data_IF_013659574257
#
_entry.id   IF_013659574257
#
_cell.length_a   1.000
_cell.length_b   1.000
_cell.length_c   1.000
_cell.angle_alpha   90.00
_cell.angle_beta   90.00
_cell.angle_gamma   90.00
#
_symmetry.space_group_name_H-M   'P 1'
#
loop_
_entity.id
_entity.type
_entity.pdbx_description
1 polymer ?
#
# COMPACT_ATOMS: atom_id res chain seq x y z
N UNK A 1 -14.47 -6.17 6.28
CA UNK A 1 -13.41 -5.34 6.09
C UNK A 1 -13.39 -5.72 4.94
N UNK A 2 -12.69 -5.03 3.74
CA UNK A 2 -12.41 -5.54 2.26
C UNK A 2 -11.20 -5.98 2.20
N UNK A 3 -10.46 -6.78 2.79
CA UNK A 3 -8.70 -6.63 3.16
C UNK A 3 -8.05 -7.74 1.74
N UNK A 4 -9.20 -8.92 1.08
CA UNK A 4 -8.22 -9.92 0.06
C UNK A 4 -9.08 -8.55 -1.36
N UNK A 5 -8.25 -8.88 -2.72
CA UNK A 5 -8.30 -8.43 -3.63
C UNK A 5 -9.91 -8.28 -4.57
N UNK A 6 -10.40 -10.27 -3.99
CA UNK A 6 -12.22 -10.79 -4.30
C UNK A 6 -12.58 -10.20 -3.99
N UNK A 7 -12.76 -9.31 -2.60
CA UNK A 7 -13.63 -8.89 -1.90
C UNK A 7 -13.73 -7.24 -2.68
N UNK A 8 -12.72 -6.99 -2.68
CA UNK A 8 -12.58 -5.29 -3.35
C UNK A 8 -13.31 -5.18 -4.52
N UNK A 9 -13.16 -6.52 -5.74
CA UNK A 9 -13.54 -6.40 -6.84
C UNK A 9 -15.04 -6.36 -6.60
N UNK A 10 -15.40 -7.53 -5.51
CA UNK A 10 -17.01 -7.03 -5.69
C UNK A 10 -17.44 -5.94 -4.91
N UNK A 11 -17.28 -5.49 -4.21
CA UNK A 11 -17.28 -4.22 -3.92
C UNK A 11 -17.24 -2.98 -4.85
N UNK A 12 -16.27 -3.09 -5.94
CA UNK A 12 -15.69 -2.06 -6.76
C UNK A 12 -16.98 -2.38 -7.82
N UNK A 13 -17.55 -3.56 -8.12
CA UNK A 13 -18.82 -3.95 -9.21
C UNK A 13 -19.77 -3.46 -8.89
N UNK A 14 -19.96 -2.92 -7.19
CA UNK A 14 -21.45 -2.06 -6.37
C UNK A 14 -21.15 -0.70 -6.43
N UNK A 15 -19.79 -0.17 -6.38
CA UNK A 15 -19.89 1.08 -6.27
C UNK A 15 -18.64 1.82 -6.95
N UNK A 16 -18.26 1.45 -7.67
CA UNK A 16 -17.28 1.62 -8.82
C UNK A 16 -17.47 3.01 -9.63
N UNK A 17 -18.84 3.58 -9.80
CA UNK A 17 -19.13 4.12 -10.57
C UNK A 17 -19.77 5.42 -10.18
N UNK A 18 -19.61 5.63 -8.26
CA UNK A 18 -20.63 6.60 -7.70
C UNK A 18 -19.45 7.48 -7.33
N UNK A 19 -17.94 7.29 -7.99
CA UNK A 19 -17.61 8.91 -7.60
C UNK A 19 -16.59 8.70 -7.05
N UNK A 20 -15.80 7.17 -6.48
CA UNK A 20 -14.79 7.09 -5.30
C UNK A 20 -13.72 6.76 -5.81
N UNK A 21 -12.77 7.24 -5.37
CA UNK A 21 -11.30 6.53 -5.49
C UNK A 21 -10.86 5.56 -4.66
N UNK A 22 -9.87 4.85 -4.92
CA UNK A 22 -8.83 4.01 -4.64
C UNK A 22 -7.56 4.28 -3.58
N UNK A 23 -7.23 3.91 -2.57
CA UNK A 23 -5.80 3.92 -1.90
C UNK A 23 -5.69 2.34 -1.53
N UNK A 24 -4.76 2.20 -1.92
CA UNK A 24 -3.46 1.44 -2.02
C UNK A 24 -3.06 1.48 -0.59
N UNK A 25 -3.01 0.60 0.70
CA UNK A 25 -2.09 0.53 1.88
C UNK A 25 -1.28 -0.37 1.88
N UNK A 26 -0.23 -0.24 2.09
CA UNK A 26 1.23 -1.54 1.74
C UNK A 26 1.18 -2.16 3.04
N UNK A 27 0.73 -2.00 4.50
CA UNK A 27 0.56 -2.73 5.29
C UNK A 27 -0.62 -3.18 5.18
N UNK A 28 -1.52 -2.49 5.17
CA UNK A 28 -3.03 -3.56 4.90
C UNK A 28 -2.98 -4.76 4.07
N UNK A 29 -2.33 -4.46 2.78
CA UNK A 29 -2.35 -5.35 1.62
C UNK A 29 -1.22 -6.74 2.23
N UNK A 30 -0.13 -6.42 3.12
CA UNK A 30 1.14 -7.38 3.78
C UNK A 30 0.05 -8.22 4.38
N UNK A 31 -0.57 -7.17 5.49
CA UNK A 31 -1.52 -8.00 6.53
C UNK A 31 -2.74 -8.85 6.48
N UNK A 32 -3.17 -8.58 4.95
CA UNK A 32 -4.52 -9.56 4.29
C UNK A 32 -3.45 -10.54 3.78
N UNK A 33 -2.16 -11.13 2.97
CA UNK A 33 -1.77 -11.44 2.60
C UNK A 33 -1.46 -11.86 1.57
N UNK A 34 -2.00 -10.58 1.02
CA UNK A 34 -1.42 -10.18 -0.95
C UNK A 34 -0.36 -9.88 -0.82
N UNK A 35 0.23 -10.23 -2.40
CA UNK A 35 1.50 -10.39 -2.28
C UNK A 35 1.86 -8.91 -2.76
N UNK A 36 2.58 -8.21 -2.54
CA UNK A 36 2.87 -6.76 -2.77
C UNK A 36 4.11 -6.52 -4.28
N UNK A 37 4.34 -7.66 -5.19
CA UNK A 37 5.03 -7.21 -6.38
C UNK A 37 4.34 -7.45 -7.32
N UNK A 38 3.08 -7.88 -7.06
CA UNK A 38 1.96 -7.36 -8.26
C UNK A 38 0.72 -6.99 -7.80
N UNK A 39 0.55 -6.27 -6.34
CA UNK A 39 -0.54 -5.73 -5.75
C UNK A 39 -1.08 -4.59 -7.00
N UNK A 40 -0.19 -3.48 -7.05
CA UNK A 40 -0.75 -2.87 -8.18
C UNK A 40 -1.29 -2.66 -8.77
N UNK A 41 -0.97 -3.97 -9.96
CA UNK A 41 -1.34 -4.42 -11.43
C UNK A 41 -2.65 -4.91 -11.07
N UNK A 42 -2.62 -5.70 -9.93
CA UNK A 42 -4.10 -6.53 -9.58
C UNK A 42 -5.21 -5.73 -9.23
N UNK A 43 -5.01 -4.42 -8.62
CA UNK A 43 -6.25 -3.31 -8.35
C UNK A 43 -6.18 -2.66 -9.21
N UNK A 44 -5.03 -1.78 -10.39
CA UNK A 44 -5.37 -1.39 -11.53
C UNK A 44 -6.52 -2.10 -12.34
N UNK A 45 -6.40 -3.84 -12.40
CA UNK A 45 -7.26 -4.31 -13.34
C UNK A 45 -8.41 -4.34 -12.47
N UNK A 46 -8.57 -4.15 -11.26
CA UNK A 46 -10.39 -4.08 -10.63
C UNK A 46 -10.62 -2.67 -10.48
N UNK A 47 -10.11 -1.54 -10.67
CA UNK A 47 -10.55 -0.51 -10.25
C UNK A 47 -10.25 0.97 -11.46
N UNK A 48 -9.43 0.27 -11.93
CA UNK A 48 -8.70 0.99 -13.41
C UNK A 48 -7.72 2.08 -12.61
N UNK A 49 -7.52 2.35 -11.46
CA UNK A 49 -7.04 3.50 -10.68
C UNK A 49 -6.44 3.32 -9.47
N UNK A 50 -5.26 4.48 -8.39
CA UNK A 50 -5.07 4.30 -7.87
C UNK A 50 -4.98 5.49 -7.41
N UNK A 51 -5.54 5.67 -6.80
CA UNK A 51 -5.50 7.66 -6.42
C UNK A 51 -4.42 8.42 -5.48
N UNK A 52 -4.34 7.05 -4.46
CA UNK A 52 -3.47 6.90 -2.87
C UNK A 52 -2.90 6.47 -2.71
N UNK A 53 -1.45 6.22 -2.37
CA UNK A 53 -0.59 4.91 -1.57
C UNK A 53 -0.64 5.56 0.15
N UNK A 54 -0.90 5.11 0.43
CA UNK A 54 -0.43 4.76 2.09
C UNK A 54 1.15 4.18 2.00
N UNK A 55 1.99 4.39 2.08
CA UNK A 55 3.58 3.59 2.06
C UNK A 55 4.14 3.58 3.74
N UNK A 56 3.57 2.40 4.08
CA UNK A 56 3.73 1.66 5.65
C UNK A 56 4.16 0.45 5.31
N UNK A 57 5.98 0.22 6.74
CA UNK A 57 5.80 -0.79 6.54
C UNK A 57 5.12 -1.81 7.69
N UNK A 58 5.04 -3.33 7.87
CA UNK A 58 4.31 -3.63 8.51
C UNK A 58 5.64 -4.01 9.85
N UNK A 59 5.25 -4.22 10.88
CA UNK A 59 5.69 -4.29 12.41
C UNK A 59 5.36 -6.37 12.17
N UNK A 60 4.48 -6.44 11.13
CA UNK A 60 3.98 -8.12 11.24
C UNK A 60 4.07 -9.59 10.13
N UNK A 61 4.07 -10.50 10.75
CA UNK A 61 4.28 -11.76 9.22
C UNK A 61 2.87 -11.24 8.04
N UNK A 62 3.24 -12.09 7.10
CA UNK A 62 2.28 -11.67 5.98
C UNK A 62 1.00 -12.12 6.35
N UNK A 63 0.04 -11.71 6.06
CA UNK A 63 -1.25 -12.90 6.63
C UNK A 63 -1.64 -12.61 7.85
N UNK A 64 -1.18 -11.84 8.75
CA UNK A 64 -1.41 -11.82 9.79
C UNK A 64 -2.89 -11.38 10.14
N UNK A 65 -3.59 -10.30 9.65
CA UNK A 65 -4.43 -9.47 9.60
C UNK A 65 -4.14 -8.33 10.57
N UNK A 66 -2.98 -7.71 11.18
CA UNK A 66 -2.89 -7.01 11.85
C UNK A 66 -1.92 -6.02 11.66
N UNK A 67 -3.12 -4.83 11.81
CA UNK A 67 -2.87 -3.31 10.91
C UNK A 67 -1.59 -2.56 11.96
N UNK A 68 -0.57 -2.89 12.26
CA UNK A 68 0.52 -2.62 13.11
C UNK A 68 1.85 -1.75 12.14
N UNK A 69 2.23 -0.38 11.54
CA UNK A 69 2.66 0.72 11.21
C UNK A 69 4.30 0.31 11.74
N UNK A 70 4.64 0.19 10.90
CA UNK A 70 6.02 0.28 11.26
C UNK A 70 7.16 1.71 10.31
N UNK A 71 8.19 2.17 10.55
CA UNK A 71 9.21 2.98 9.44
C UNK A 71 9.58 2.21 9.16
N UNK A 72 9.89 2.66 7.80
CA UNK A 72 10.48 2.09 6.77
C UNK A 72 11.86 1.22 6.89
N UNK A 73 11.80 -0.01 6.96
CA UNK A 73 13.00 -1.07 6.78
C UNK A 73 13.15 -1.63 8.65
N UNK A 74 12.19 -0.84 9.25
CA UNK A 74 12.49 -1.47 10.63
C UNK A 74 10.81 -2.61 10.66
N UNK A 75 10.46 -2.95 9.53
CA UNK A 75 9.39 -4.06 9.92
C UNK A 75 9.87 -5.20 8.95
N UNK A 76 8.81 -5.80 8.48
CA UNK A 76 9.09 -7.43 7.23
C UNK A 76 9.09 -6.87 6.22
N UNK A 77 8.29 -5.87 5.72
CA UNK A 77 7.99 -5.72 4.11
C UNK A 77 9.69 -5.49 3.62
N UNK A 78 10.20 -6.04 2.44
CA UNK A 78 11.24 -5.49 1.62
C UNK A 78 11.15 -4.31 1.54
N UNK A 79 11.95 -3.17 1.99
CA UNK A 79 11.58 -1.88 1.46
C UNK A 79 11.76 -1.55 0.04
N UNK A 80 12.16 -3.01 -1.14
CA UNK A 80 12.43 -2.35 -2.33
C UNK A 80 10.87 -2.85 -3.05
N UNK A 81 10.43 -3.36 -2.10
CA UNK A 81 8.66 -3.78 -2.84
C UNK A 81 8.26 -2.50 -2.57
N UNK A 82 8.42 -2.03 -1.04
CA UNK A 82 7.72 -0.46 -0.60
C UNK A 82 7.68 0.18 -2.27
N UNK A 83 9.17 0.31 -2.51
CA UNK A 83 9.58 1.55 -3.20
C UNK A 83 9.29 1.22 -4.89
N UNK A 84 9.19 -0.37 -5.02
CA UNK A 84 8.45 -1.23 -6.14
C UNK A 84 6.80 -0.44 -6.45
N UNK A 85 5.99 -0.57 -5.31
CA UNK A 85 5.14 -1.11 -5.40
C UNK A 85 4.68 0.89 -5.34
N UNK A 86 5.14 1.62 -4.72
CA UNK A 86 5.02 3.63 -4.67
C UNK A 86 5.63 3.76 -6.17
N UNK A 87 6.26 3.45 -7.05
CA UNK A 87 6.54 3.64 -8.64
C UNK A 87 5.51 3.06 -9.24
N UNK A 88 5.33 1.81 -8.99
CA UNK A 88 4.09 1.61 -10.18
C UNK A 88 2.67 2.10 -9.98
N UNK A 89 2.52 2.37 -8.93
CA UNK A 89 0.95 3.00 -8.61
C UNK A 89 1.32 4.53 -9.08
N UNK A 90 2.02 5.24 -9.62
CA UNK A 90 1.67 6.75 -9.53
C UNK A 90 1.31 7.50 -9.27
N UNK A 91 1.05 7.48 -7.93
CA UNK A 91 -0.26 8.45 -7.26
C UNK A 91 1.14 9.35 -5.90
N UNK A 92 -0.02 10.27 -5.61
CA UNK A 92 0.68 10.96 -4.21
C UNK A 92 0.61 9.74 -3.01
N UNK A 93 1.55 9.78 -2.13
CA UNK A 93 2.02 9.30 -1.25
C UNK A 93 2.11 9.65 0.10
N UNK A 94 1.69 8.95 1.47
CA UNK A 94 1.45 9.43 2.30
C UNK A 94 2.22 8.15 3.14
N UNK A 95 2.69 8.98 4.33
CA UNK A 95 3.95 8.07 5.57
C UNK A 95 3.33 7.98 6.64
N UNK A 96 2.13 6.70 7.01
CA UNK A 96 1.55 6.78 8.50
C UNK A 96 2.54 6.24 9.30
N UNK A 97 3.51 5.99 9.54
CA UNK A 97 4.67 5.43 10.37
C UNK A 97 4.63 5.91 11.66
N UNK A 98 5.66 6.09 12.66
CA UNK A 98 5.80 6.42 13.75
C UNK A 98 6.18 7.82 13.78
N UNK A 99 5.86 8.83 14.12
CA UNK A 99 6.14 10.25 14.49
C UNK A 99 7.78 10.28 14.22
N UNK A 100 8.30 9.77 15.27
CA UNK A 100 9.61 9.51 15.21
C UNK A 100 9.85 8.79 13.83
N UNK A 101 11.12 8.97 13.06
CA UNK A 101 11.46 8.23 12.17
C UNK A 101 10.72 8.90 11.09
N UNK A 102 9.59 9.09 10.74
CA UNK A 102 8.54 9.37 9.18
C UNK A 102 9.41 10.27 8.56
N UNK A 103 9.94 11.35 9.00
CA UNK A 103 10.60 12.49 8.17
C UNK A 103 11.88 11.69 7.48
N UNK A 104 12.73 10.63 7.90
CA UNK A 104 13.51 9.80 7.31
C UNK A 104 12.83 9.03 5.91
N UNK A 105 11.84 8.53 6.47
CA UNK A 105 10.90 7.31 5.56
C UNK A 105 10.20 8.20 4.36
N UNK A 106 9.68 9.74 4.21
CA UNK A 106 9.40 10.50 3.41
C UNK A 106 11.18 10.68 2.47
N UNK A 107 12.43 11.16 3.32
CA UNK A 107 13.33 11.17 2.55
C UNK A 107 13.90 10.45 1.79
N UNK A 108 13.57 8.84 2.51
CA UNK A 108 14.03 7.69 1.51
C UNK A 108 13.17 7.67 0.38
N UNK A 109 11.95 7.61 0.74
CA UNK A 109 11.24 7.56 -0.84
C UNK A 109 11.62 8.32 -1.98
N UNK A 110 11.71 9.90 -1.34
CA UNK A 110 11.67 10.87 -2.74
C UNK A 110 13.01 10.60 -3.18
N UNK A 111 14.13 9.69 -2.54
CA UNK A 111 15.32 10.03 -3.15
C UNK A 111 15.32 8.58 -3.84
N UNK A 112 14.67 7.42 -3.69
CA UNK A 112 14.50 6.55 -4.19
C UNK A 112 13.29 6.05 -6.04
N UNK A 113 12.15 7.28 -5.48
CA UNK A 113 11.19 7.06 -6.64
C UNK A 113 11.34 8.67 -7.18
N UNK A 114 12.10 9.29 -7.44
CA UNK A 114 12.82 10.91 -8.10
C UNK A 114 11.91 11.47 -7.69
N UNK A 115 11.20 11.78 -6.70
CA UNK A 115 10.14 12.62 -6.49
C UNK A 115 10.18 13.23 -5.22
#
# INVERSE_FOLDING_TARGET
MARRFDTIARLWDVIGDTGIGFCLDTCHTWAAGEALTDAVDRIKAITGRIDLVHCNDSRDEAGSGRDRHANLGSGQIDPDLLVAAVKAAGAPVICETADQGRKDDIAFLRERTGS
#
